data_IF_516654263114
#
_entry.id   IF_516654263114
#
_cell.length_a   1.000
_cell.length_b   1.000
_cell.length_c   1.000
_cell.angle_alpha   90.00
_cell.angle_beta   90.00
_cell.angle_gamma   90.00
#
_symmetry.space_group_name_H-M   'P 1'
#
loop_
_entity.id
_entity.type
_entity.pdbx_description
1 polymer ?
#
# COMPACT_ATOMS: atom_id res chain seq x y z
N UNK A 1 35.14 4.49 -7.82
CA UNK A 1 33.90 3.99 -8.23
C UNK A 1 34.01 3.26 -9.28
N UNK A 2 32.94 2.08 -9.11
CA UNK A 2 33.18 1.15 -9.56
C UNK A 2 32.44 0.98 -11.23
N UNK A 3 32.68 -0.19 -11.94
CA UNK A 3 31.70 0.06 -13.06
C UNK A 3 30.78 -0.33 -13.55
N UNK A 4 30.01 -1.09 -11.85
CA UNK A 4 28.69 -1.13 -11.85
C UNK A 4 27.65 -0.01 -11.59
N UNK A 5 28.53 1.07 -10.71
CA UNK A 5 27.86 2.27 -10.48
C UNK A 5 27.82 3.04 -11.94
N UNK A 6 28.64 2.88 -12.85
CA UNK A 6 28.91 3.56 -14.01
C UNK A 6 27.64 2.90 -14.83
N UNK A 7 27.40 1.57 -14.75
CA UNK A 7 26.77 1.02 -15.88
C UNK A 7 25.28 1.26 -15.21
N UNK A 8 25.23 1.95 -14.02
CA UNK A 8 23.50 1.97 -13.55
C UNK A 8 22.85 3.45 -13.83
N UNK A 9 24.12 4.32 -13.96
CA UNK A 9 23.78 5.82 -14.06
C UNK A 9 23.94 6.04 -15.73
N UNK A 10 23.89 5.15 -16.27
CA UNK A 10 23.75 5.25 -18.48
C UNK A 10 21.96 5.39 -18.19
N UNK A 11 22.03 6.23 -19.19
CA UNK A 11 20.62 6.95 -19.64
C UNK A 11 20.10 7.85 -18.14
N UNK A 12 20.43 7.78 -17.30
CA UNK A 12 19.72 8.81 -16.46
C UNK A 12 20.35 10.29 -16.72
N UNK A 13 19.67 11.57 -16.30
CA UNK A 13 19.91 13.02 -16.50
C UNK A 13 20.49 12.79 -14.85
N UNK A 14 20.82 13.88 -14.52
CA UNK A 14 21.99 14.35 -13.42
C UNK A 14 20.89 14.06 -12.08
N UNK A 15 20.05 14.81 -11.93
CA UNK A 15 18.54 14.77 -11.30
C UNK A 15 18.18 13.35 -11.24
N UNK A 16 17.81 12.40 -12.19
CA UNK A 16 17.47 11.33 -11.91
C UNK A 16 18.59 10.39 -11.68
N UNK A 17 19.91 10.69 -11.50
CA UNK A 17 20.64 10.07 -10.68
C UNK A 17 21.13 10.39 -9.26
N UNK A 18 20.94 11.78 -8.95
CA UNK A 18 21.21 12.17 -7.66
C UNK A 18 20.05 11.58 -6.75
N UNK A 19 18.59 11.37 -7.25
CA UNK A 19 17.59 10.57 -7.14
C UNK A 19 17.64 9.13 -6.36
N UNK A 20 18.74 8.96 -7.68
CA UNK A 20 18.90 7.15 -7.39
C UNK A 20 19.96 6.71 -6.33
N UNK A 21 20.91 7.79 -6.18
CA UNK A 21 21.75 7.57 -5.41
C UNK A 21 21.80 8.08 -3.65
N UNK A 22 20.92 8.50 -3.86
CA UNK A 22 20.11 9.51 -2.46
C UNK A 22 20.29 7.95 -1.45
N UNK A 23 20.58 7.75 -0.26
CA UNK A 23 20.11 6.74 0.47
C UNK A 23 19.77 6.79 1.73
N UNK A 24 20.27 7.97 2.02
CA UNK A 24 19.71 8.10 3.36
C UNK A 24 17.95 9.32 4.04
N UNK A 25 17.32 8.53 4.42
CA UNK A 25 16.54 9.12 5.45
C UNK A 25 15.11 9.40 3.91
N UNK A 26 14.12 10.14 4.38
CA UNK A 26 13.05 10.18 3.49
C UNK A 26 13.06 11.17 2.18
N UNK A 27 13.07 10.67 0.82
CA UNK A 27 13.34 11.22 0.05
C UNK A 27 11.73 11.50 -0.87
N UNK A 28 11.63 12.66 -1.27
CA UNK A 28 9.85 12.91 -2.13
C UNK A 28 10.47 13.32 -3.59
N UNK A 29 10.05 12.52 -4.33
CA UNK A 29 9.92 12.75 -6.13
C UNK A 29 9.39 13.58 -6.46
N UNK A 30 9.07 15.00 -6.80
CA UNK A 30 7.92 15.16 -8.16
C UNK A 30 8.65 15.64 -8.95
N UNK A 31 6.99 14.79 -10.46
CA UNK A 31 7.65 14.81 -11.24
C UNK A 31 6.61 14.38 -11.94
N UNK A 32 6.52 15.05 -13.41
CA UNK A 32 5.23 14.40 -14.33
C UNK A 32 5.39 14.07 -15.15
N UNK A 33 4.47 13.51 -15.78
CA UNK A 33 4.17 12.50 -16.91
C UNK A 33 5.66 12.11 -17.67
N UNK A 34 5.55 10.79 -17.98
CA UNK A 34 6.82 10.98 -19.06
C UNK A 34 8.43 11.60 -18.62
N UNK A 35 8.04 11.70 -17.33
CA UNK A 35 9.66 12.39 -16.74
C UNK A 35 10.63 10.96 -15.85
N UNK A 36 10.32 9.65 -16.49
CA UNK A 36 10.96 8.77 -16.02
C UNK A 36 10.61 8.32 -14.52
N UNK A 37 9.77 8.83 -13.86
CA UNK A 37 9.33 8.26 -12.30
C UNK A 37 10.02 7.00 -12.03
N UNK A 38 9.36 6.03 -12.91
CA UNK A 38 9.39 4.47 -12.54
C UNK A 38 10.72 3.76 -12.83
N UNK A 39 11.52 4.54 -13.85
CA UNK A 39 12.96 4.33 -14.17
C UNK A 39 13.85 4.88 -13.23
N UNK A 40 13.65 5.88 -12.57
CA UNK A 40 14.46 6.60 -11.06
C UNK A 40 14.30 5.24 -9.89
N UNK A 41 12.82 5.33 -9.90
CA UNK A 41 12.55 4.35 -8.85
C UNK A 41 13.32 2.51 -9.25
N UNK A 42 13.21 1.89 -10.10
CA UNK A 42 14.10 0.37 -10.52
C UNK A 42 15.35 0.93 -10.47
N UNK A 43 16.05 1.80 -11.14
CA UNK A 43 17.39 2.43 -10.52
C UNK A 43 18.06 2.48 -9.46
N UNK A 44 17.18 2.96 -8.55
CA UNK A 44 17.60 2.95 -7.31
C UNK A 44 17.63 2.06 -6.31
N UNK A 45 16.09 0.95 -6.66
CA UNK A 45 15.97 -0.30 -5.92
C UNK A 45 17.29 -1.06 -6.80
N UNK A 46 17.98 -1.21 -7.69
CA UNK A 46 19.22 -1.68 -8.73
C UNK A 46 20.23 -1.08 -7.65
N UNK A 47 20.26 0.08 -7.41
CA UNK A 47 21.57 0.35 -6.70
C UNK A 47 21.73 0.24 -5.03
N UNK A 48 20.79 0.00 -4.32
CA UNK A 48 20.79 -0.42 -2.80
C UNK A 48 20.84 -1.83 -3.19
N UNK A 49 20.84 -2.55 -4.01
CA UNK A 49 21.14 -3.86 -3.99
C UNK A 49 22.74 -3.92 -4.42
N UNK A 50 23.01 -3.43 -5.73
CA UNK A 50 24.61 -3.98 -5.83
C UNK A 50 25.77 -3.19 -5.30
N UNK A 51 24.96 -1.79 -5.17
CA UNK A 51 26.38 -1.22 -4.32
C UNK A 51 26.43 -1.07 -3.25
N UNK A 52 24.71 -0.87 -2.56
CA UNK A 52 24.76 -0.88 -0.74
C UNK A 52 25.07 -2.06 -0.48
N UNK A 53 24.67 -3.49 -1.17
CA UNK A 53 24.24 -4.79 -0.46
C UNK A 53 23.24 -5.17 0.11
N UNK A 54 21.91 -4.28 0.25
CA UNK A 54 20.56 -4.53 0.67
C UNK A 54 19.65 -5.47 -0.04
N UNK A 55 19.80 -6.62 0.73
CA UNK A 55 19.01 -7.67 0.65
C UNK A 55 17.89 -7.53 -0.30
N UNK A 56 17.07 -8.02 -1.24
CA UNK A 56 16.00 -7.86 -1.57
C UNK A 56 14.89 -8.52 -0.86
N UNK A 57 14.92 -9.40 0.23
CA UNK A 57 13.89 -9.28 1.06
C UNK A 57 13.61 -8.31 2.24
N UNK A 58 14.37 -7.18 2.34
CA UNK A 58 14.84 -6.14 3.12
C UNK A 58 13.96 -4.70 2.69
N UNK A 59 13.90 -4.74 0.81
CA UNK A 59 12.89 -4.30 -0.13
C UNK A 59 11.57 -4.37 -0.38
N UNK A 60 10.30 -3.20 0.01
CA UNK A 60 9.51 -3.33 0.03
C UNK A 60 8.74 -2.24 -1.07
N UNK A 61 8.43 -2.65 -2.50
CA UNK A 61 8.48 -1.39 -3.03
C UNK A 61 6.32 -1.59 -3.43
N UNK A 62 6.37 -0.63 -3.34
CA UNK A 62 4.50 -0.55 -3.49
C UNK A 62 3.95 0.30 -4.66
N UNK A 63 3.33 -0.14 -5.63
CA UNK A 63 2.78 0.28 -6.25
C UNK A 63 1.04 0.50 -6.36
N UNK A 64 0.52 1.05 -7.10
CA UNK A 64 -1.01 1.22 -7.62
C UNK A 64 -1.89 0.17 -8.07
N UNK A 65 -1.43 -0.51 -9.14
CA UNK A 65 -1.43 -1.34 -9.63
C UNK A 65 -0.86 -2.75 -9.72
N UNK A 66 -1.77 -3.77 -9.95
CA UNK A 66 -0.93 -5.00 -10.10
C UNK A 66 -0.12 -5.02 -11.44
N UNK A 67 -0.50 -4.58 -12.37
CA UNK A 67 0.17 -4.46 -13.56
C UNK A 67 1.35 -3.50 -13.69
N UNK A 68 1.36 -2.47 -12.69
CA UNK A 68 2.56 -1.52 -12.71
C UNK A 68 3.46 -2.59 -11.67
N UNK A 69 3.08 -3.21 -10.65
CA UNK A 69 4.07 -4.08 -9.63
C UNK A 69 4.65 -5.19 -11.22
N UNK A 70 4.22 -5.88 -11.48
CA UNK A 70 4.83 -7.05 -12.63
C UNK A 70 5.69 -6.14 -13.53
N UNK A 71 5.90 -4.68 -13.87
CA UNK A 71 6.30 -4.35 -14.77
C UNK A 71 7.56 -3.55 -13.79
N UNK A 72 7.57 -3.27 -12.88
CA UNK A 72 8.52 -2.82 -11.73
C UNK A 72 9.51 -4.32 -11.51
N UNK A 73 8.65 -5.38 -11.10
CA UNK A 73 9.62 -6.30 -10.92
C UNK A 73 10.57 -6.86 -12.40
N UNK A 74 10.20 -6.76 -13.40
CA UNK A 74 10.57 -7.37 -14.97
C UNK A 74 11.91 -6.45 -14.83
N UNK A 75 11.44 -4.91 -15.01
CA UNK A 75 12.17 -3.94 -15.34
C UNK A 75 13.49 -4.17 -13.63
N UNK A 76 13.53 -4.19 -12.76
CA UNK A 76 14.68 -4.24 -11.72
C UNK A 76 14.80 -5.88 -12.05
N UNK A 77 14.56 -6.51 -12.58
CA UNK A 77 14.92 -8.13 -12.87
C UNK A 77 16.30 -8.30 -13.91
N UNK A 78 15.79 -7.28 -14.78
CA UNK A 78 16.35 -7.03 -16.03
C UNK A 78 18.12 -5.69 -15.40
N UNK A 79 17.71 -5.51 -14.48
CA UNK A 79 19.72 -4.18 -13.78
C UNK A 79 20.38 -5.34 -12.83
N UNK A 80 19.56 -5.90 -11.91
CA UNK A 80 20.08 -7.10 -11.09
C UNK A 80 20.06 -8.71 -11.12
N UNK A 81 19.05 -9.06 -12.10
CA UNK A 81 18.88 -10.57 -12.25
C UNK A 81 17.38 -11.31 -11.49
N UNK A 82 17.60 -12.84 -11.41
CA UNK A 82 16.69 -13.18 -10.79
C UNK A 82 16.27 -12.97 -9.51
N UNK A 83 17.41 -12.49 -9.01
CA UNK A 83 16.85 -12.18 -7.62
C UNK A 83 16.03 -10.79 -7.22
N UNK A 84 15.78 -9.78 -7.98
CA UNK A 84 14.28 -9.21 -7.94
C UNK A 84 12.87 -9.85 -7.87
N UNK A 85 12.88 -11.22 -8.36
CA UNK A 85 11.68 -12.31 -7.83
C UNK A 85 11.48 -12.25 -6.41
N UNK A 86 12.38 -12.61 -5.95
CA UNK A 86 12.38 -12.26 -4.54
C UNK A 86 12.23 -11.18 -3.65
N UNK A 87 12.12 -10.13 -4.31
CA UNK A 87 11.43 -8.95 -3.71
C UNK A 87 10.14 -8.71 -3.97
N UNK A 88 9.79 -7.82 -2.08
CA UNK A 88 8.18 -7.48 -1.98
C UNK A 88 8.18 -6.31 -3.12
N UNK A 89 7.40 -6.76 -4.15
CA UNK A 89 6.51 -5.72 -5.03
C UNK A 89 5.07 -6.18 -4.74
N UNK A 90 4.51 -5.35 -4.84
CA UNK A 90 3.02 -5.44 -5.12
C UNK A 90 2.34 -4.08 -4.70
N UNK A 91 0.92 -4.22 -4.77
CA UNK A 91 0.07 -3.17 -4.52
C UNK A 91 -0.16 -3.02 -2.87
N UNK A 92 -0.32 -1.56 -2.46
CA UNK A 92 -0.92 -1.26 -0.81
C UNK A 92 -1.60 -2.65 -0.48
N UNK A 93 -2.84 -2.58 -1.38
CA UNK A 93 -3.78 -3.54 -0.67
C UNK A 93 -3.14 -5.06 -0.35
N UNK A 94 -2.48 -5.63 -1.46
CA UNK A 94 -1.70 -6.91 -1.33
C UNK A 94 -0.79 -6.94 -0.23
N UNK A 95 -0.21 -5.96 -0.07
CA UNK A 95 1.15 -5.75 1.07
C UNK A 95 -0.06 -5.49 2.53
N UNK A 96 -0.47 -5.04 2.47
CA UNK A 96 -1.31 -5.07 3.81
C UNK A 96 -2.45 -6.12 4.11
N UNK A 97 -3.06 -7.03 2.97
CA UNK A 97 -3.31 -8.47 3.48
C UNK A 97 -1.80 -9.25 3.72
N UNK A 98 -0.82 -8.92 3.26
CA UNK A 98 0.34 -10.63 3.85
C UNK A 98 1.12 -9.77 5.45
N UNK A 99 0.81 -8.40 5.72
CA UNK A 99 1.03 -7.50 6.65
C UNK A 99 0.07 -8.60 7.82
N UNK A 100 -1.55 -8.37 7.47
CA UNK A 100 -2.44 -8.90 8.59
C UNK A 100 -2.27 -10.34 8.42
N UNK A 101 -1.56 -11.01 7.53
CA UNK A 101 -2.01 -12.68 7.24
C UNK A 101 -1.13 -12.98 8.43
N UNK A 102 0.36 -12.18 8.57
CA UNK A 102 1.17 -12.80 9.58
C UNK A 102 0.84 -12.10 10.97
N UNK A 103 -0.38 -10.99 11.26
CA UNK A 103 0.27 -10.33 12.39
C UNK A 103 -1.30 -9.88 12.83
N UNK A 104 -2.26 -10.74 11.89
CA UNK A 104 -3.64 -10.05 12.57
C UNK A 104 -3.94 -10.78 14.18
N UNK A 105 -3.39 -11.65 14.32
CA UNK A 105 -3.49 -12.23 15.97
C UNK A 105 -3.50 -11.17 17.29
N UNK A 106 -1.98 -10.13 16.73
CA UNK A 106 -1.67 -9.44 17.75
C UNK A 106 -3.07 -8.19 18.08
N UNK A 107 -3.45 -7.94 16.94
CA UNK A 107 -4.67 -7.16 17.26
C UNK A 107 -6.25 -7.82 17.15
N UNK A 108 -6.02 -9.24 17.65
CA UNK A 108 -7.96 -9.99 17.71
C UNK A 108 -8.43 -10.21 17.03
N UNK A 109 -7.36 -10.47 15.62
CA UNK A 109 -7.92 -10.54 14.67
C UNK A 109 -7.64 -12.60 14.44
N UNK A 110 -8.02 -13.15 13.20
CA UNK A 110 -7.76 -14.64 12.87
C UNK A 110 -6.93 -13.97 11.72
N UNK A 111 -6.01 -15.04 11.68
CA UNK A 111 -5.32 -14.88 10.16
C UNK A 111 -5.85 -15.38 9.38
N UNK A 112 -7.02 -15.78 9.33
CA UNK A 112 -8.06 -16.66 8.13
C UNK A 112 -9.17 -15.42 7.56
N UNK A 113 -8.63 -14.11 8.05
CA UNK A 113 -9.59 -12.95 7.94
C UNK A 113 -9.92 -13.37 6.54
N UNK A 114 -11.40 -13.11 6.36
CA UNK A 114 -12.35 -12.83 4.39
C UNK A 114 -12.00 -11.39 4.51
N UNK A 115 -11.33 -10.94 3.23
CA UNK A 115 -11.23 -9.86 1.82
C UNK A 115 -13.03 -9.58 1.86
N UNK A 116 -13.73 -8.54 1.92
CA UNK A 116 -14.79 -7.98 1.83
C UNK A 116 -14.84 -6.62 0.65
N UNK A 117 -15.23 -6.83 -0.37
CA UNK A 117 -15.06 -5.61 -1.29
C UNK A 117 -16.45 -4.43 -0.99
N UNK A 118 -16.07 -3.49 -1.38
CA UNK A 118 -17.91 -2.37 -0.66
C UNK A 118 -18.49 -3.30 -1.13
N UNK A 119 -18.94 -3.76 -1.60
CA UNK A 119 -20.42 -4.41 -1.82
C UNK A 119 -20.92 -5.37 -0.75
N UNK A 120 -19.66 -6.02 -0.65
CA UNK A 120 -19.86 -7.28 0.79
C UNK A 120 -20.36 -6.24 1.87
N UNK A 121 -18.91 -5.40 2.32
CA UNK A 121 -19.43 -4.54 3.18
C UNK A 121 -20.35 -4.26 3.77
N UNK A 122 -21.45 -3.54 2.50
CA UNK A 122 -22.60 -2.95 2.83
C UNK A 122 -23.38 -3.88 2.48
N UNK A 123 -23.71 -4.88 2.40
CA UNK A 123 -24.71 -5.93 2.94
C UNK A 123 -24.39 -6.44 3.86
N UNK A 124 -22.94 -6.05 4.46
CA UNK A 124 -23.07 -7.12 6.28
C UNK A 124 -23.37 -5.62 6.89
N UNK A 125 -23.26 -4.69 6.66
CA UNK A 125 -24.03 -3.62 7.37
C UNK A 125 -25.89 -3.78 6.93
N UNK A 126 -26.20 -4.08 6.32
CA UNK A 126 -27.13 -4.63 6.03
C UNK A 126 -28.14 -5.62 6.92
N UNK A 127 -27.33 -6.74 6.71
CA UNK A 127 -27.76 -7.74 8.00
C UNK A 127 -27.35 -7.45 9.13
N UNK A 128 -26.82 -6.88 9.27
CA UNK A 128 -26.14 -6.06 11.03
C UNK A 128 -27.78 -5.74 11.69
N UNK A 129 -27.95 -4.23 10.52
CA UNK A 129 -29.23 -3.28 11.03
C UNK A 129 -30.60 -4.45 11.18
N UNK A 130 -30.64 -5.54 10.30
CA UNK A 130 -31.91 -6.25 10.46
C UNK A 130 -31.58 -7.13 11.59
N UNK A 131 -30.30 -7.70 12.37
CA UNK A 131 -29.98 -8.46 13.68
C UNK A 131 -30.44 -7.62 14.65
N UNK A 132 -30.00 -6.54 14.68
CA UNK A 132 -30.37 -4.99 15.42
C UNK A 132 -31.87 -4.83 15.62
N UNK A 133 -33.14 -5.40 14.32
CA UNK A 133 -34.26 -4.51 14.53
C UNK A 133 -34.34 -3.33 14.22
N UNK A 134 -33.47 -2.84 13.05
CA UNK A 134 -33.16 -1.38 12.92
C UNK A 134 -33.74 -1.10 11.50
N UNK A 135 -34.47 -0.11 11.37
CA UNK A 135 -35.32 0.11 9.91
C UNK A 135 -34.35 0.78 8.58
N UNK A 136 -34.22 -0.42 7.97
CA UNK A 136 -33.27 -0.28 6.95
C UNK A 136 -33.58 1.27 6.05
N UNK A 137 -35.11 1.64 6.03
CA UNK A 137 -35.54 2.64 5.14
C UNK A 137 -34.84 3.94 5.97
N UNK A 138 -35.02 4.47 7.29
CA UNK A 138 -34.55 4.98 7.92
C UNK A 138 -32.59 5.57 8.37
N UNK A 139 -32.27 3.89 7.98
CA UNK A 139 -31.06 4.21 8.34
C UNK A 139 -30.61 2.94 7.34
N UNK A 140 -29.98 3.43 5.83
CA UNK A 140 -29.96 3.13 4.52
C UNK A 140 -28.39 2.44 4.64
N UNK A 141 -28.06 1.24 4.70
CA UNK A 141 -26.60 0.29 4.94
C UNK A 141 -25.42 0.79 4.32
N UNK A 142 -25.63 1.63 3.17
CA UNK A 142 -24.76 2.40 1.83
C UNK A 142 -24.47 3.38 3.12
N UNK A 143 -25.33 4.40 3.66
CA UNK A 143 -25.03 5.92 4.34
C UNK A 143 -24.71 5.27 5.80
N UNK A 144 -24.40 4.53 6.33
CA UNK A 144 -24.15 3.78 7.69
C UNK A 144 -23.09 3.29 7.06
N UNK A 145 -22.91 2.39 6.71
CA UNK A 145 -21.34 2.03 5.73
C UNK A 145 -20.23 2.89 5.82
N UNK A 146 -20.84 3.91 5.09
CA UNK A 146 -19.99 5.21 4.77
C UNK A 146 -19.48 5.77 6.03
N UNK A 147 -20.20 6.31 7.04
CA UNK A 147 -20.52 6.97 8.58
C UNK A 147 -19.25 5.81 9.11
N UNK A 148 -19.36 4.81 8.97
CA UNK A 148 -18.41 3.82 10.16
C UNK A 148 -17.03 4.30 9.73
N UNK A 149 -16.75 3.76 8.16
CA UNK A 149 -15.77 4.18 7.01
C UNK A 149 -14.59 4.80 7.48
N UNK A 150 -15.45 6.35 7.72
CA UNK A 150 -15.22 7.69 7.83
C UNK A 150 -14.62 7.96 9.25
N UNK A 151 -15.42 7.43 10.55
CA UNK A 151 -15.14 7.26 11.39
C UNK A 151 -13.64 6.31 11.74
N UNK A 152 -13.25 5.06 10.72
CA UNK A 152 -12.48 4.73 11.04
C UNK A 152 -10.88 5.27 10.67
N UNK A 153 -11.44 5.55 9.20
CA UNK A 153 -9.86 6.49 8.91
C UNK A 153 -9.72 7.68 9.57
N UNK A 154 -10.45 8.35 10.73
CA UNK A 154 -10.09 9.44 11.40
C UNK A 154 -9.76 8.64 12.70
N UNK A 155 -9.27 7.57 12.71
CA UNK A 155 -8.86 6.66 14.12
C UNK A 155 -10.15 6.48 15.37
N UNK A 156 -11.12 6.95 15.26
CA UNK A 156 -12.26 7.05 16.11
C UNK A 156 -13.32 5.29 16.26
N UNK A 157 -12.84 5.16 17.78
CA UNK A 157 -12.89 3.69 18.18
C UNK A 157 -14.62 4.02 18.23
N UNK A 158 -15.06 2.57 19.00
CA UNK A 158 -16.30 2.62 19.14
C UNK A 158 -16.84 3.48 20.51
N UNK A 159 -15.97 3.36 21.49
CA UNK A 159 -16.26 3.96 22.87
C UNK A 159 -16.20 5.49 22.44
N UNK A 160 -14.80 6.22 21.62
CA UNK A 160 -15.14 7.84 21.38
C UNK A 160 -16.08 8.11 20.37
N UNK A 161 -16.39 7.42 19.34
CA UNK A 161 -17.99 7.17 18.47
C UNK A 161 -18.87 7.70 19.14
N UNK A 162 -19.13 6.76 20.25
CA UNK A 162 -20.62 6.89 21.28
C UNK A 162 -20.85 8.06 21.74
N UNK A 163 -19.45 8.84 22.18
CA UNK A 163 -19.17 10.37 22.97
C UNK A 163 -19.53 11.08 21.70
N UNK A 164 -18.93 10.98 20.35
CA UNK A 164 -19.63 12.39 19.90
C UNK A 164 -20.57 11.99 19.05
N UNK A 165 -21.36 11.16 19.05
CA UNK A 165 -22.68 11.25 18.70
C UNK A 165 -23.82 12.32 18.67
N UNK A 166 -23.98 13.22 17.72
CA UNK A 166 -24.38 14.56 17.94
C UNK A 166 -25.61 14.08 17.70
N UNK A 167 -26.07 13.17 16.39
CA UNK A 167 -27.70 13.25 15.66
C UNK A 167 -28.12 12.00 15.81
N UNK A 168 -29.58 11.81 15.58
CA UNK A 168 -30.52 10.51 15.77
C UNK A 168 -29.35 9.21 15.03
N UNK A 169 -29.13 9.46 13.81
CA UNK A 169 -28.33 8.32 12.81
C UNK A 169 -26.91 7.98 13.51
N UNK A 170 -26.39 8.84 14.23
CA UNK A 170 -25.29 8.82 14.92
C UNK A 170 -25.00 8.09 16.05
N UNK A 171 -25.83 7.91 16.60
CA UNK A 171 -26.25 7.08 17.66
C UNK A 171 -26.73 5.68 17.78
#
# INVERSE_FOLDING_TARGET
MSDAADSLAEGLNPVQWEAVAHTDGPLLIVAGAGSGKTRVLTHRIAHLIREHGISPFEILAITFTNKAADEMKHRVGALVGPVAEKMWVSTFHSACVRILRRDASAIGFPSSFTIYDQADAVRLTGYVLRDLNLDTKKLPPRSLHAQISAAKNDYVLVDAYADRAGSYTER
#
